data_IF_400515356534
#
_entry.id   IF_400515356534
#
_cell.length_a   1.000
_cell.length_b   1.000
_cell.length_c   1.000
_cell.angle_alpha   90.00
_cell.angle_beta   90.00
_cell.angle_gamma   90.00
#
_symmetry.space_group_name_H-M   'P 1'
#
loop_
_entity.id
_entity.type
_entity.pdbx_description
1 polymer ?
#
# COMPACT_ATOMS: atom_id res chain seq x y z
N UNK A 1 -41.98 24.98 9.14
CA UNK A 1 -42.12 23.33 9.03
C UNK A 1 -41.98 23.01 10.29
N UNK A 2 -43.24 22.40 11.18
CA UNK A 2 -42.88 22.01 12.52
C UNK A 2 -42.61 20.62 12.43
N UNK A 3 -41.46 20.71 13.13
CA UNK A 3 -40.35 19.47 13.81
C UNK A 3 -41.35 18.08 13.59
N UNK A 4 -42.66 18.16 13.66
CA UNK A 4 -43.55 17.09 13.81
C UNK A 4 -43.72 16.25 11.90
N UNK A 5 -43.74 17.45 11.19
CA UNK A 5 -44.04 17.34 9.72
C UNK A 5 -42.49 16.42 9.09
N UNK A 6 -41.13 17.10 9.26
CA UNK A 6 -40.39 16.34 9.19
C UNK A 6 -39.77 15.23 9.35
N UNK A 7 -40.43 15.00 10.45
CA UNK A 7 -40.54 12.97 10.92
C UNK A 7 -41.67 12.33 10.17
N UNK A 8 -42.60 12.85 9.67
CA UNK A 8 -43.97 12.27 8.42
C UNK A 8 -43.46 11.90 7.74
N UNK A 9 -42.48 12.73 6.82
CA UNK A 9 -41.74 12.95 5.28
C UNK A 9 -40.69 11.56 5.39
N UNK A 10 -39.95 11.37 6.58
CA UNK A 10 -38.59 10.24 6.08
C UNK A 10 -39.48 9.20 6.82
N UNK A 11 -40.59 8.89 6.75
CA UNK A 11 -41.15 7.64 7.06
C UNK A 11 -42.36 7.35 5.82
N UNK A 12 -42.57 8.20 5.20
CA UNK A 12 -43.24 8.47 3.94
C UNK A 12 -42.62 7.89 2.69
N UNK A 13 -41.32 7.93 2.88
CA UNK A 13 -40.11 7.71 1.78
C UNK A 13 -39.62 6.29 1.65
N UNK A 14 -39.69 5.67 2.84
CA UNK A 14 -39.75 4.54 3.11
C UNK A 14 -40.51 3.79 2.79
N UNK A 15 -41.84 3.84 3.07
CA UNK A 15 -42.95 3.09 2.07
C UNK A 15 -43.32 2.97 0.84
N UNK A 16 -42.43 3.63 -0.13
CA UNK A 16 -42.71 3.83 -1.26
C UNK A 16 -42.11 2.65 -2.30
N UNK A 17 -41.37 1.38 -1.68
CA UNK A 17 -41.35 0.30 -2.50
C UNK A 17 -41.76 -1.07 -2.05
N UNK A 18 -43.12 -0.79 -1.37
CA UNK A 18 -43.43 -2.22 -0.32
C UNK A 18 -45.01 -1.81 -0.61
N UNK A 19 -45.97 -1.98 -1.74
CA UNK A 19 -46.95 -2.00 -2.22
C UNK A 19 -47.40 -2.20 -3.55
N UNK A 20 -47.22 -3.20 -4.51
CA UNK A 20 -48.01 -4.20 -5.68
C UNK A 20 -48.10 -5.07 -5.29
N UNK A 21 -48.90 -5.90 -4.44
CA UNK A 21 -49.32 -7.07 -4.87
C UNK A 21 -50.92 -7.05 -4.72
N UNK A 22 -52.00 -7.54 -5.35
CA UNK A 22 -53.15 -7.90 -5.20
C UNK A 22 -54.22 -6.91 -5.89
N UNK A 23 -54.31 -7.38 -7.25
CA UNK A 23 -55.81 -8.27 -7.98
C UNK A 23 -55.50 -8.91 -8.59
N UNK A 24 -56.16 -10.27 -7.89
CA UNK A 24 -56.59 -11.54 -8.99
C UNK A 24 -57.34 -11.14 -10.08
N UNK A 25 -56.71 -11.11 -11.40
CA UNK A 25 -57.31 -11.35 -12.31
C UNK A 25 -57.42 -12.22 -13.16
N UNK A 26 -57.95 -13.12 -13.71
CA UNK A 26 -57.60 -14.39 -14.18
C UNK A 26 -56.64 -14.33 -15.19
N UNK A 27 -55.80 -14.44 -15.64
CA UNK A 27 -54.67 -14.85 -16.51
C UNK A 27 -54.30 -15.90 -16.52
N UNK A 28 -54.16 -17.01 -17.24
CA UNK A 28 -53.91 -18.01 -17.50
C UNK A 28 -52.07 -17.62 -17.32
N UNK A 29 -51.56 -18.10 -16.26
CA UNK A 29 -50.08 -17.90 -16.35
C UNK A 29 -49.74 -18.81 -17.17
N UNK A 30 -48.39 -18.04 -18.51
CA UNK A 30 -48.16 -18.59 -19.30
C UNK A 30 -46.76 -18.76 -18.36
N UNK A 31 -46.55 -20.13 -18.00
CA UNK A 31 -45.18 -20.56 -17.50
C UNK A 31 -44.22 -19.85 -18.75
N UNK A 32 -43.71 -18.22 -18.33
CA UNK A 32 -42.65 -18.49 -19.02
C UNK A 32 -41.28 -19.44 -18.69
N UNK A 33 -41.12 -20.52 -20.17
CA UNK A 33 -40.17 -21.86 -19.50
C UNK A 33 -38.60 -20.98 -19.43
N UNK A 34 -38.21 -20.59 -18.93
CA UNK A 34 -36.74 -19.78 -18.36
C UNK A 34 -36.20 -21.17 -18.59
N UNK A 35 -34.90 -21.39 -18.69
CA UNK A 35 -33.96 -22.79 -19.21
C UNK A 35 -33.07 -23.11 -17.73
N UNK A 36 -34.00 -22.62 -16.13
CA UNK A 36 -33.48 -22.43 -15.09
C UNK A 36 -34.40 -22.37 -13.98
N UNK A 37 -34.34 -21.93 -12.96
CA UNK A 37 -35.25 -21.21 -11.79
C UNK A 37 -35.66 -20.02 -12.12
N UNK A 38 -36.58 -19.31 -11.82
CA UNK A 38 -37.44 -18.52 -11.80
C UNK A 38 -36.02 -17.16 -11.35
N UNK A 39 -35.94 -16.14 -12.52
CA UNK A 39 -35.10 -15.14 -12.69
C UNK A 39 -35.14 -14.58 -11.39
N UNK A 40 -36.04 -14.17 -10.34
CA UNK A 40 -36.45 -13.20 -9.33
C UNK A 40 -35.68 -14.15 -7.98
N UNK A 41 -35.49 -15.96 -8.12
CA UNK A 41 -35.09 -16.64 -6.97
C UNK A 41 -33.61 -15.92 -6.62
N UNK A 42 -32.84 -16.00 -8.04
CA UNK A 42 -31.22 -15.57 -8.06
C UNK A 42 -31.05 -14.23 -8.21
N UNK A 43 -31.90 -13.36 -8.74
CA UNK A 43 -31.36 -12.26 -8.89
C UNK A 43 -31.21 -11.57 -6.97
N UNK A 44 -29.29 -10.78 -7.23
CA UNK A 44 -29.45 -10.98 -5.60
C UNK A 44 -28.19 -10.20 -5.72
N UNK A 45 -28.24 -9.53 -4.28
CA UNK A 45 -26.63 -9.12 -4.13
C UNK A 45 -26.38 -10.60 -3.01
N UNK A 46 -25.44 -11.21 -3.24
CA UNK A 46 -24.20 -12.18 -2.71
C UNK A 46 -23.02 -11.44 -1.70
N UNK A 47 -22.87 -11.79 -0.46
CA UNK A 47 -22.02 -11.52 -0.13
C UNK A 47 -21.50 -12.54 1.25
N UNK A 48 -19.97 -12.40 1.11
CA UNK A 48 -19.40 -13.14 2.49
C UNK A 48 -18.84 -11.96 3.45
N UNK A 49 -19.08 -10.87 3.10
CA UNK A 49 -18.77 -9.74 4.58
C UNK A 49 -19.25 -10.30 5.91
N UNK A 50 -20.15 -11.37 5.79
CA UNK A 50 -20.75 -11.48 7.11
C UNK A 50 -20.98 -13.16 7.15
N UNK A 51 -19.65 -13.85 7.32
CA UNK A 51 -19.64 -15.38 7.40
C UNK A 51 -20.76 -16.20 7.76
N UNK A 52 -21.44 -15.72 9.16
CA UNK A 52 -22.46 -15.88 9.69
C UNK A 52 -23.68 -16.09 9.21
N UNK A 53 -23.50 -15.27 7.91
CA UNK A 53 -25.19 -15.50 6.88
C UNK A 53 -24.12 -15.32 5.12
N UNK A 54 -23.23 -16.12 5.33
CA UNK A 54 -22.42 -16.03 3.72
C UNK A 54 -23.28 -16.52 2.65
N UNK A 55 -23.35 -16.05 1.73
CA UNK A 55 -24.39 -16.35 0.37
C UNK A 55 -23.18 -16.36 -1.01
N UNK A 56 -21.94 -16.38 -1.00
CA UNK A 56 -21.13 -16.01 -1.26
C UNK A 56 -19.97 -16.76 -1.18
N UNK A 57 -19.32 -17.67 -2.51
CA UNK A 57 -18.15 -18.29 -2.59
C UNK A 57 -17.32 -17.34 -3.34
N UNK A 58 -16.07 -16.76 -3.53
CA UNK A 58 -15.29 -16.08 -4.70
C UNK A 58 -13.85 -16.80 -3.91
N UNK A 59 -12.88 -17.01 -5.28
CA UNK A 59 -11.74 -17.05 -5.55
C UNK A 59 -10.98 -16.03 -6.19
N UNK A 60 -9.90 -15.86 -6.28
CA UNK A 60 -8.89 -15.06 -7.05
C UNK A 60 -7.71 -15.95 -7.30
N UNK A 61 -7.71 -16.41 -8.05
CA UNK A 61 -6.29 -17.49 -8.71
C UNK A 61 -6.61 -18.37 -8.22
N UNK A 62 -7.88 -19.12 -7.19
CA UNK A 62 -7.70 -20.16 -6.29
C UNK A 62 -7.85 -19.75 -4.78
N UNK A 63 -7.13 -18.52 -4.25
CA UNK A 63 -6.86 -18.31 -2.96
C UNK A 63 -8.37 -17.45 -2.82
N UNK A 64 -8.72 -18.18 -1.77
CA UNK A 64 -10.24 -17.73 -0.84
C UNK A 64 -10.33 -15.91 -0.73
N UNK A 65 -11.36 -15.50 -1.27
CA UNK A 65 -11.28 -13.66 -0.68
C UNK A 65 -12.80 -13.72 0.36
N UNK A 66 -12.76 -13.03 0.89
CA UNK A 66 -13.68 -12.69 2.38
C UNK A 66 -13.60 -11.38 2.51
N UNK A 67 -14.95 -10.95 2.78
CA UNK A 67 -15.27 -9.44 3.01
C UNK A 67 -15.55 -8.69 1.57
N UNK A 68 -16.17 -9.72 0.56
CA UNK A 68 -16.45 -9.29 -1.26
C UNK A 68 -18.00 -9.35 -0.95
N UNK A 69 -18.34 -8.83 -2.02
CA UNK A 69 -19.88 -8.56 -2.57
C UNK A 69 -19.84 -8.62 -3.96
N UNK A 70 -21.19 -9.36 -4.66
CA UNK A 70 -21.44 -9.72 -5.70
C UNK A 70 -22.71 -9.19 -6.39
N UNK A 71 -23.08 -8.53 -7.26
CA UNK A 71 -24.43 -8.80 -7.84
C UNK A 71 -24.69 -9.96 -8.58
N UNK A 72 -25.67 -10.18 -8.97
CA UNK A 72 -25.72 -11.20 -9.53
C UNK A 72 -27.51 -11.12 -10.29
N UNK A 73 -27.58 -10.93 -11.47
CA UNK A 73 -29.21 -10.56 -12.19
C UNK A 73 -29.20 -11.01 -13.52
N UNK A 74 -30.67 -11.46 -13.78
CA UNK A 74 -30.99 -12.37 -14.98
C UNK A 74 -32.21 -11.89 -15.36
N UNK A 75 -33.29 -11.30 -15.97
CA UNK A 75 -34.48 -11.47 -16.69
C UNK A 75 -34.72 -12.27 -17.41
N UNK A 76 -34.54 -13.34 -17.65
CA UNK A 76 -34.72 -14.47 -18.95
C UNK A 76 -34.28 -15.75 -18.52
N UNK A 77 -33.23 -15.99 -17.94
CA UNK A 77 -32.56 -17.00 -18.13
C UNK A 77 -31.38 -17.38 -19.23
N UNK A 78 -31.42 -16.32 -19.96
CA UNK A 78 -30.41 -16.51 -21.61
C UNK A 78 -29.08 -15.75 -20.89
N UNK A 79 -29.27 -14.40 -20.32
CA UNK A 79 -28.11 -13.78 -20.00
C UNK A 79 -27.89 -13.05 -18.84
N UNK A 80 -27.10 -12.50 -18.15
CA UNK A 80 -27.07 -12.18 -16.82
C UNK A 80 -26.13 -10.58 -16.93
N UNK A 81 -26.35 -10.15 -15.73
CA UNK A 81 -25.72 -8.73 -15.76
C UNK A 81 -24.72 -9.46 -13.96
N UNK A 82 -23.17 -9.34 -13.86
CA UNK A 82 -22.55 -9.71 -12.66
C UNK A 82 -21.91 -8.33 -12.28
N UNK A 83 -21.87 -8.12 -11.18
CA UNK A 83 -21.39 -6.63 -10.58
C UNK A 83 -19.80 -6.99 -9.31
N UNK A 84 -19.22 -7.15 -9.54
CA UNK A 84 -18.08 -6.94 -8.66
C UNK A 84 -17.77 -5.75 -7.49
N UNK A 85 -17.83 -5.85 -6.43
CA UNK A 85 -18.03 -4.79 -5.54
C UNK A 85 -15.90 -4.93 -4.71
N UNK A 86 -15.39 -3.83 -4.91
CA UNK A 86 -13.78 -3.88 -4.55
C UNK A 86 -13.24 -5.50 -4.76
N UNK A 87 -13.43 -6.16 -5.56
CA UNK A 87 -12.57 -7.71 -5.93
C UNK A 87 -11.54 -7.54 -6.66
N UNK A 88 -11.51 -6.51 -7.96
CA UNK A 88 -9.98 -6.03 -8.27
C UNK A 88 -9.34 -5.01 -7.02
N UNK A 89 -8.22 -5.28 -7.80
CA UNK A 89 -7.07 -3.99 -7.44
C UNK A 89 -7.58 -2.59 -7.89
N UNK A 90 -7.62 -1.42 -7.53
CA UNK A 90 -8.22 -0.01 -8.01
C UNK A 90 -9.62 -0.07 -9.10
N UNK A 91 -10.49 -1.33 -8.66
CA UNK A 91 -12.15 -1.13 -9.53
C UNK A 91 -12.81 -1.30 -8.01
N UNK A 92 -13.19 -0.05 -7.42
CA UNK A 92 -14.59 -0.08 -7.04
C UNK A 92 -15.50 -1.07 -7.80
N UNK A 93 -16.00 -0.89 -8.51
CA UNK A 93 -16.96 -1.87 -9.10
C UNK A 93 -16.40 -2.43 -10.55
N UNK A 94 -16.41 -3.31 -10.93
CA UNK A 94 -16.11 -4.06 -12.08
C UNK A 94 -17.95 -4.43 -12.54
N UNK A 95 -18.41 -4.35 -13.53
CA UNK A 95 -19.65 -4.84 -14.35
C UNK A 95 -19.59 -5.86 -15.54
N UNK A 96 -19.60 -6.81 -15.36
CA UNK A 96 -20.28 -7.96 -16.84
C UNK A 96 -21.70 -7.61 -17.01
N UNK A 97 -21.78 -7.36 -18.73
CA UNK A 97 -23.08 -6.97 -18.64
C UNK A 97 -23.57 -8.03 -20.34
N UNK A 98 -24.78 -8.57 -20.02
CA UNK A 98 -24.79 -9.25 -20.76
C UNK A 98 -24.49 -10.58 -21.18
N UNK A 99 -23.76 -11.19 -19.71
CA UNK A 99 -23.08 -12.58 -20.16
C UNK A 99 -24.03 -13.74 -20.36
N UNK A 100 -23.64 -14.88 -21.36
CA UNK A 100 -24.50 -15.46 -21.62
C UNK A 100 -24.11 -16.76 -20.06
N UNK A 101 -25.81 -17.12 -20.19
CA UNK A 101 -25.27 -17.90 -19.10
C UNK A 101 -26.23 -19.58 -19.41
N UNK A 102 -26.09 -20.28 -18.91
CA UNK A 102 -27.00 -21.87 -19.03
C UNK A 102 -27.19 -22.44 -17.83
N UNK A 103 -28.98 -22.73 -17.99
CA UNK A 103 -29.71 -22.96 -16.70
C UNK A 103 -29.92 -24.74 -16.84
N UNK A 104 -30.03 -25.36 -15.51
CA UNK A 104 -30.59 -26.16 -15.34
C UNK A 104 -31.80 -26.11 -14.13
N UNK A 105 -32.18 -27.19 -13.72
CA UNK A 105 -32.91 -27.36 -12.74
C UNK A 105 -32.93 -26.64 -11.33
N UNK A 106 -31.67 -26.47 -10.95
CA UNK A 106 -31.22 -26.00 -9.75
C UNK A 106 -30.67 -24.88 -9.59
N UNK A 107 -30.49 -23.83 -10.97
CA UNK A 107 -29.14 -22.64 -11.13
C UNK A 107 -29.05 -22.40 -12.17
N UNK A 108 -27.65 -20.90 -12.60
CA UNK A 108 -27.53 -20.70 -13.66
C UNK A 108 -26.12 -20.69 -13.95
N UNK A 109 -25.39 -21.17 -14.65
CA UNK A 109 -24.29 -21.43 -15.17
C UNK A 109 -23.16 -20.31 -15.89
N UNK A 110 -22.46 -19.83 -15.43
CA UNK A 110 -21.99 -18.68 -16.65
C UNK A 110 -20.23 -18.61 -16.75
N UNK A 111 -19.57 -18.54 -17.55
CA UNK A 111 -18.07 -18.58 -17.59
C UNK A 111 -17.76 -17.46 -18.84
N UNK A 112 -16.50 -17.08 -19.25
CA UNK A 112 -16.11 -16.20 -19.94
C UNK A 112 -14.35 -15.53 -19.65
N UNK A 113 -14.50 -14.57 -20.33
CA UNK A 113 -13.11 -13.50 -20.16
C UNK A 113 -13.65 -12.14 -19.82
N UNK A 114 -12.98 -11.22 -18.72
CA UNK A 114 -13.59 -9.98 -18.51
C UNK A 114 -12.03 -9.13 -18.40
N UNK A 115 -12.70 -8.13 -18.48
CA UNK A 115 -11.30 -6.79 -18.62
C UNK A 115 -12.18 -5.59 -17.34
N UNK A 116 -10.98 -5.18 -16.35
CA UNK A 116 -11.05 -4.18 -15.85
C UNK A 116 -11.34 -2.65 -16.45
N UNK A 117 -12.44 -2.01 -16.49
CA UNK A 117 -12.79 -0.76 -16.65
C UNK A 117 -11.73 0.14 -16.26
N UNK A 118 -11.56 0.37 -15.61
CA UNK A 118 -10.46 1.14 -14.94
C UNK A 118 -8.86 0.97 -15.31
N UNK A 119 -9.11 -0.26 -14.54
CA UNK A 119 -7.12 -0.34 -14.43
C UNK A 119 -7.40 -1.60 -15.85
N UNK A 120 -8.17 -2.11 -16.75
CA UNK A 120 -7.78 -2.92 -18.11
C UNK A 120 -6.83 -3.60 -17.60
N UNK A 121 -7.17 -4.73 -16.42
CA UNK A 121 -6.47 -6.15 -16.02
C UNK A 121 -7.75 -6.93 -16.50
N UNK A 122 -7.21 -8.00 -17.34
CA UNK A 122 -7.89 -9.27 -17.72
C UNK A 122 -7.69 -10.06 -17.00
N UNK A 123 -8.85 -11.04 -16.85
CA UNK A 123 -9.21 -12.57 -16.14
C UNK A 123 -10.38 -13.14 -17.11
N UNK A 124 -10.24 -14.44 -16.51
CA UNK A 124 -11.18 -15.39 -16.69
C UNK A 124 -12.38 -15.83 -15.55
N UNK A 125 -13.43 -15.95 -16.21
CA UNK A 125 -14.04 -16.08 -14.77
C UNK A 125 -14.89 -17.10 -15.27
N UNK A 126 -15.21 -18.22 -13.93
CA UNK A 126 -16.64 -19.29 -14.35
C UNK A 126 -17.02 -19.14 -12.92
N UNK A 127 -18.98 -19.41 -12.93
CA UNK A 127 -19.13 -19.29 -11.79
C UNK A 127 -21.20 -20.29 -11.84
N UNK A 128 -21.48 -20.32 -10.67
CA UNK A 128 -22.63 -20.89 -10.83
C UNK A 128 -23.62 -20.23 -9.54
N UNK A 129 -24.66 -19.45 -9.92
CA UNK A 129 -25.64 -19.11 -9.01
C UNK A 129 -26.56 -20.13 -8.92
N UNK A 130 -27.46 -20.34 -7.58
CA UNK A 130 -28.52 -21.08 -7.09
C UNK A 130 -28.97 -20.09 -6.40
N UNK A 131 -30.91 -20.90 -6.21
CA UNK A 131 -31.43 -19.98 -4.65
C UNK A 131 -30.69 -20.21 -3.58
N UNK A 132 -30.17 -18.67 -3.21
CA UNK A 132 -29.70 -18.37 -1.76
C UNK A 132 -28.21 -18.37 -1.71
N UNK A 133 -27.66 -18.99 -3.31
CA UNK A 133 -25.91 -19.42 -2.95
C UNK A 133 -25.05 -18.73 -4.60
N UNK A 134 -24.30 -17.91 -4.23
CA UNK A 134 -23.43 -17.85 -5.79
C UNK A 134 -21.65 -18.30 -5.56
N UNK A 135 -21.52 -19.03 -6.26
CA UNK A 135 -19.92 -19.52 -6.61
C UNK A 135 -19.39 -18.69 -7.99
N UNK A 136 -18.35 -17.89 -7.66
CA UNK A 136 -17.51 -17.62 -8.74
C UNK A 136 -15.97 -17.82 -8.40
N UNK A 137 -15.34 -18.33 -9.56
CA UNK A 137 -14.07 -18.38 -9.25
C UNK A 137 -13.29 -17.35 -10.68
N UNK A 138 -12.52 -16.86 -10.12
CA UNK A 138 -11.74 -15.70 -11.11
C UNK A 138 -9.91 -16.35 -11.52
N UNK A 139 -9.63 -16.76 -12.80
CA UNK A 139 -8.88 -17.24 -13.19
C UNK A 139 -7.72 -16.37 -13.72
N UNK A 140 -6.40 -16.70 -13.87
CA UNK A 140 -5.76 -16.17 -15.45
C UNK A 140 -5.36 -14.54 -14.71
N UNK A 141 -5.78 -14.30 -13.85
CA UNK A 141 -5.75 -12.41 -13.48
C UNK A 141 -4.79 -12.40 -13.94
N UNK A 142 -4.53 -10.76 -14.22
CA UNK A 142 -3.14 -10.02 -15.27
C UNK A 142 -3.58 -8.72 -15.38
N UNK A 143 -2.62 -8.07 -14.02
CA UNK A 143 -2.46 -6.70 -14.63
C UNK A 143 -2.11 -6.31 -15.26
N UNK A 144 -2.02 -5.23 -16.12
CA UNK A 144 -1.57 -4.29 -16.79
C UNK A 144 -0.15 -4.20 -17.11
N UNK A 145 0.82 -4.50 -17.99
CA UNK A 145 2.11 -4.37 -18.11
C UNK A 145 2.86 -5.96 -17.00
N UNK A 146 2.05 -6.47 -16.58
CA UNK A 146 2.18 -7.78 -15.61
C UNK A 146 3.49 -8.67 -16.49
N UNK A 147 3.40 -9.05 -18.38
CA UNK A 147 4.80 -9.20 -18.67
C UNK A 147 6.12 -8.85 -18.64
N UNK A 148 5.56 -7.57 -18.22
CA UNK A 148 7.42 -6.91 -18.36
C UNK A 148 7.64 -6.62 -16.81
N UNK A 149 6.39 -6.38 -15.80
CA UNK A 149 6.52 -6.18 -14.13
C UNK A 149 6.89 -7.28 -13.59
N UNK A 150 5.74 -8.16 -13.99
CA UNK A 150 6.00 -8.99 -12.52
C UNK A 150 7.20 -10.15 -12.83
N UNK A 151 7.69 -10.03 -11.16
CA UNK A 151 8.89 -10.56 -10.87
C UNK A 151 8.95 -10.69 -9.48
N UNK A 152 10.57 -11.75 -8.99
CA UNK A 152 10.96 -11.38 -8.16
C UNK A 152 12.20 -10.64 -7.96
N UNK A 153 11.90 -9.48 -6.82
CA UNK A 153 13.48 -8.31 -6.70
C UNK A 153 13.59 -8.31 -5.77
N UNK A 154 15.45 -8.70 -6.20
CA UNK A 154 16.43 -8.37 -5.03
C UNK A 154 16.25 -6.91 -4.80
N UNK A 155 16.63 -6.37 -3.50
CA UNK A 155 17.34 -5.22 -3.44
C UNK A 155 18.70 -5.22 -4.06
N UNK A 156 19.29 -3.86 -4.31
CA UNK A 156 19.84 -3.58 -4.90
C UNK A 156 21.35 -3.39 -4.13
N UNK A 157 22.46 -3.58 -4.83
CA UNK A 157 23.91 -3.44 -3.90
C UNK A 157 24.25 -2.10 -3.45
N UNK A 158 25.30 -1.45 -2.46
CA UNK A 158 25.42 -0.67 -2.00
C UNK A 158 26.55 -0.89 -3.28
N UNK A 159 26.55 0.60 -4.40
CA UNK A 159 27.86 0.77 -5.41
C UNK A 159 28.52 1.99 -5.21
N UNK A 160 29.75 2.34 -5.27
CA UNK A 160 30.19 3.34 -5.00
C UNK A 160 31.02 3.71 -7.13
N UNK A 161 30.81 5.00 -7.07
CA UNK A 161 31.55 5.08 -8.57
C UNK A 161 31.53 6.29 -9.00
N UNK A 162 31.85 6.99 -10.13
CA UNK A 162 31.67 8.25 -10.71
C UNK A 162 30.69 8.32 -11.64
N UNK A 163 29.62 9.50 -10.53
CA UNK A 163 28.43 10.01 -10.43
C UNK A 163 27.85 11.45 -10.11
N UNK A 164 26.62 11.38 -10.33
CA UNK A 164 26.17 12.76 -10.27
C UNK A 164 26.52 13.74 -8.81
N UNK A 165 27.03 14.86 -9.15
CA UNK A 165 27.48 16.09 -7.51
C UNK A 165 27.40 17.26 -8.13
N UNK A 166 27.25 18.07 -6.93
CA UNK A 166 27.29 19.65 -7.09
C UNK A 166 28.77 19.55 -7.09
N UNK A 167 29.32 20.88 -7.80
CA UNK A 167 30.62 21.05 -8.19
C UNK A 167 31.06 22.06 -7.82
N UNK A 168 31.66 23.15 -7.03
CA UNK A 168 32.30 24.58 -6.97
C UNK A 168 33.06 24.69 -8.13
N UNK A 169 33.00 25.65 -9.24
CA UNK A 169 33.46 25.83 -10.21
C UNK A 169 34.69 26.50 -9.33
N UNK A 170 35.83 26.14 -10.21
CA UNK A 170 37.02 27.25 -9.39
C UNK A 170 37.45 28.50 -10.12
N UNK A 171 37.24 28.76 -11.75
CA UNK A 171 36.70 30.15 -12.01
C UNK A 171 35.91 30.73 -11.43
N UNK A 172 34.75 30.42 -11.64
CA UNK A 172 33.42 31.75 -11.24
C UNK A 172 33.23 31.33 -9.76
N UNK A 173 33.50 30.70 -9.02
CA UNK A 173 32.96 30.41 -7.84
C UNK A 173 32.07 29.64 -7.76
N UNK A 174 30.74 29.30 -8.40
CA UNK A 174 29.82 29.37 -8.03
C UNK A 174 29.97 27.75 -8.49
N UNK A 175 28.43 27.08 -7.75
CA UNK A 175 28.15 25.61 -8.13
C UNK A 175 27.41 25.35 -9.10
N UNK A 176 28.24 24.33 -9.63
CA UNK A 176 27.59 23.81 -11.52
C UNK A 176 26.90 22.38 -10.86
N UNK A 177 26.15 21.23 -11.59
CA UNK A 177 26.11 20.28 -11.78
C UNK A 177 27.36 19.38 -12.54
N UNK A 178 27.62 18.35 -12.00
CA UNK A 178 29.06 17.54 -12.65
C UNK A 178 28.81 16.17 -11.67
N UNK A 179 30.52 15.66 -12.20
CA UNK A 179 30.13 14.13 -11.77
C UNK A 179 31.43 14.22 -10.95
N UNK A 180 31.76 13.33 -9.84
CA UNK A 180 32.68 12.95 -9.28
C UNK A 180 32.93 11.88 -8.47
N UNK A 181 34.15 11.02 -8.72
CA UNK A 181 34.28 9.87 -8.24
C UNK A 181 34.00 9.39 -6.96
N UNK A 182 33.40 8.20 -6.61
CA UNK A 182 33.32 8.36 -4.74
C UNK A 182 32.10 8.65 -4.59
N UNK A 183 30.99 8.22 -5.88
CA UNK A 183 29.39 8.66 -5.21
C UNK A 183 29.01 7.22 -5.12
N UNK A 184 27.97 6.89 -3.98
CA UNK A 184 26.92 6.63 -4.02
C UNK A 184 26.02 6.36 -5.69
N UNK A 185 26.28 5.49 -6.23
CA UNK A 185 25.06 5.31 -7.07
C UNK A 185 24.11 4.46 -7.05
N UNK A 186 24.13 3.67 -6.64
CA UNK A 186 23.41 2.24 -6.08
C UNK A 186 23.32 1.94 -4.91
N UNK A 187 22.35 1.88 -4.23
CA UNK A 187 22.08 1.25 -3.18
C UNK A 187 20.75 0.69 -2.57
N UNK A 188 19.92 0.01 -1.51
CA UNK A 188 18.95 -0.55 -1.62
C UNK A 188 17.96 0.71 -1.50
N UNK A 189 18.08 2.01 -1.00
CA UNK A 189 17.34 3.02 -0.90
C UNK A 189 17.31 3.84 -2.04
N UNK A 190 16.76 4.11 -2.61
CA UNK A 190 16.66 4.62 -3.74
C UNK A 190 16.46 6.21 -3.82
N UNK A 191 17.09 7.40 -4.12
CA UNK A 191 17.59 8.74 -3.74
C UNK A 191 17.71 9.47 -4.74
N UNK A 192 17.13 9.93 -5.97
CA UNK A 192 17.63 11.00 -7.06
C UNK A 192 16.61 12.48 -6.24
N UNK A 193 17.90 13.54 -6.87
CA UNK A 193 17.33 14.56 -6.34
C UNK A 193 18.48 15.59 -7.11
N UNK A 194 17.81 17.10 -7.37
CA UNK A 194 17.94 17.79 -7.68
C UNK A 194 17.45 18.83 -6.94
N UNK A 195 18.37 20.17 -6.97
CA UNK A 195 18.24 21.02 -5.59
C UNK A 195 19.11 22.53 -6.13
N UNK A 196 18.33 23.47 -5.54
CA UNK A 196 19.17 24.65 -6.25
C UNK A 196 20.59 24.90 -5.76
N UNK A 197 21.51 25.12 -6.73
CA UNK A 197 22.98 24.77 -6.86
C UNK A 197 23.20 26.13 -5.46
N UNK A 198 23.78 25.67 -4.40
CA UNK A 198 24.18 26.63 -3.69
C UNK A 198 25.04 25.82 -2.31
N UNK A 199 25.30 26.77 -1.44
CA UNK A 199 26.23 26.08 -0.83
C UNK A 199 25.04 25.13 0.53
N UNK A 200 24.30 25.85 0.95
CA UNK A 200 23.15 25.29 1.53
C UNK A 200 22.66 23.90 0.51
N UNK A 201 22.48 23.97 -0.53
CA UNK A 201 22.13 23.02 -1.30
C UNK A 201 22.97 22.36 -1.48
N UNK A 202 24.47 22.04 -1.19
CA UNK A 202 25.45 21.05 -1.27
C UNK A 202 25.37 20.56 -0.25
N UNK A 203 25.28 20.78 1.08
CA UNK A 203 25.28 20.15 1.89
C UNK A 203 24.14 19.31 1.88
N UNK A 204 22.86 19.51 1.59
CA UNK A 204 21.90 19.10 1.70
C UNK A 204 21.64 18.01 0.71
N UNK A 205 22.11 18.17 -0.52
CA UNK A 205 22.22 16.77 -1.29
C UNK A 205 23.68 15.97 -0.67
N UNK A 206 23.89 16.12 -0.27
CA UNK A 206 25.53 15.36 0.18
C UNK A 206 24.60 14.16 1.42
N UNK A 207 23.73 15.11 2.22
CA UNK A 207 23.23 14.32 2.96
C UNK A 207 22.24 13.40 2.70
N UNK A 208 21.21 13.78 1.86
CA UNK A 208 20.12 13.00 0.84
C UNK A 208 20.67 11.83 0.00
N UNK A 209 21.80 12.13 -0.97
CA UNK A 209 22.06 10.80 -1.70
C UNK A 209 23.26 10.51 -1.27
N UNK A 210 24.00 10.85 -0.07
CA UNK A 210 24.94 9.54 0.66
C UNK A 210 24.46 9.13 1.65
N UNK A 211 24.49 9.74 2.90
CA UNK A 211 23.77 9.34 4.30
C UNK A 211 22.66 8.59 3.92
N UNK A 212 21.62 9.40 3.79
CA UNK A 212 20.14 9.06 3.87
C UNK A 212 19.89 8.09 3.04
N UNK A 213 20.51 8.12 1.86
CA UNK A 213 20.59 7.03 0.86
C UNK A 213 21.25 5.43 1.37
N UNK A 214 22.70 5.81 2.15
CA UNK A 214 23.21 4.54 2.87
C UNK A 214 22.67 4.13 3.65
N UNK A 215 21.72 4.82 5.03
CA UNK A 215 21.44 4.57 6.09
C UNK A 215 20.08 3.52 5.74
N UNK A 216 19.46 4.33 4.96
CA UNK A 216 18.03 4.02 4.52
C UNK A 216 18.25 2.49 3.84
N UNK A 217 19.32 2.12 3.17
CA UNK A 217 19.65 1.08 2.14
C UNK A 217 20.16 0.27 3.04
N UNK A 218 21.03 0.40 4.29
CA UNK A 218 21.43 -0.62 5.45
C UNK A 218 20.46 -1.15 6.30
N UNK A 219 19.29 -0.57 6.45
CA UNK A 219 18.17 -0.38 7.53
C UNK A 219 17.20 -1.46 6.47
N UNK A 220 16.71 -0.72 5.54
CA UNK A 220 15.81 -1.69 4.55
C UNK A 220 16.41 -3.42 4.28
N UNK A 221 17.78 -3.52 4.23
CA UNK A 221 18.06 -4.63 3.38
C UNK A 221 18.11 -6.09 4.81
N UNK A 222 18.04 -5.17 6.43
CA UNK A 222 18.03 -6.00 7.34
C UNK A 222 16.54 -6.85 7.90
N UNK A 223 15.42 -5.87 7.04
CA UNK A 223 14.19 -5.77 6.87
C UNK A 223 13.45 -7.07 5.92
N UNK A 224 14.48 -6.58 4.68
CA UNK A 224 13.96 -7.03 3.51
C UNK A 224 14.28 -7.24 2.73
N UNK A 225 14.36 -9.46 2.61
CA UNK A 225 15.24 -9.69 1.17
C UNK A 225 15.07 -9.46 0.08
N UNK A 226 13.71 -9.73 -0.44
CA UNK A 226 13.14 -9.70 -2.06
C UNK A 226 11.68 -9.27 -1.84
N UNK A 227 11.22 -8.73 -2.72
CA UNK A 227 9.66 -8.35 -2.98
C UNK A 227 9.39 -8.88 -4.71
N UNK A 228 8.27 -9.62 -4.62
CA UNK A 228 7.99 -10.32 -5.52
C UNK A 228 6.06 -9.44 -6.16
N UNK A 229 6.60 -9.00 -7.56
CA UNK A 229 5.24 -9.07 -7.89
C UNK A 229 4.59 -9.82 -8.92
N UNK A 230 3.34 -10.04 -8.33
CA UNK A 230 2.30 -11.67 -9.33
C UNK A 230 2.11 -10.48 -10.49
N UNK A 231 1.80 -11.54 -11.89
CA UNK A 231 0.76 -11.15 -12.70
C UNK A 231 -0.32 -11.04 -11.99
N UNK A 232 -0.84 -11.39 -10.93
CA UNK A 232 -2.65 -11.33 -10.41
C UNK A 232 -2.78 -10.16 -10.08
N UNK A 233 -1.25 -9.21 -9.64
CA UNK A 233 -1.28 -8.05 -8.39
C UNK A 233 -0.77 -8.28 -7.24
N UNK A 234 -0.85 -9.26 -6.58
CA UNK A 234 -0.27 -9.66 -5.12
C UNK A 234 1.04 -9.15 -5.41
N UNK A 235 1.07 -8.46 -4.04
CA UNK A 235 2.62 -8.38 -3.49
C UNK A 235 2.74 -9.21 -2.45
N UNK A 236 3.63 -9.90 -2.66
CA UNK A 236 4.62 -10.61 -1.76
C UNK A 236 6.04 -10.15 -1.26
N UNK A 237 6.63 -10.33 -0.08
CA UNK A 237 8.12 -10.07 0.30
C UNK A 237 8.45 -11.47 0.66
N UNK A 238 9.45 -11.57 0.67
CA UNK A 238 11.04 -12.31 1.78
C UNK A 238 11.22 -11.06 2.68
N UNK A 239 10.81 -11.14 3.84
CA UNK A 239 11.21 -10.56 5.20
C UNK A 239 11.28 -10.90 6.59
N UNK A 240 11.96 -10.29 7.20
CA UNK A 240 12.38 -11.25 8.45
C UNK A 240 11.85 -10.31 9.79
N UNK A 241 11.68 -11.09 10.88
CA UNK A 241 11.35 -10.17 12.16
C UNK A 241 12.52 -9.95 13.28
N UNK A 242 13.87 -10.61 12.86
CA UNK A 242 15.00 -10.44 13.20
C UNK A 242 15.29 -9.29 13.73
N UNK A 243 15.61 -9.43 14.93
CA UNK A 243 16.67 -7.96 15.36
C UNK A 243 17.27 -6.98 14.64
N UNK A 244 16.59 -5.90 14.54
CA UNK A 244 18.13 -5.09 13.82
C UNK A 244 19.55 -4.81 14.64
N UNK A 245 20.79 -4.89 13.65
CA UNK A 245 21.63 -4.20 13.88
C UNK A 245 22.29 -3.09 13.98
N UNK A 246 22.42 -2.31 14.69
CA UNK A 246 23.84 -1.07 14.63
C UNK A 246 24.93 -1.04 14.86
N UNK A 247 25.85 -1.81 13.65
CA UNK A 247 27.00 -2.12 13.68
C UNK A 247 27.12 -3.90 14.18
N UNK A 248 27.62 -4.07 15.36
CA UNK A 248 27.85 -4.64 16.13
C UNK A 248 27.08 -5.18 16.61
N UNK A 249 26.23 -4.71 17.09
CA UNK A 249 25.16 -4.90 18.56
C UNK A 249 23.82 -4.63 17.98
N UNK A 250 23.01 -5.82 18.27
CA UNK A 250 21.48 -5.66 18.22
C UNK A 250 20.83 -4.49 19.04
N UNK A 251 19.34 -3.88 18.29
CA UNK A 251 19.04 -2.83 19.14
C UNK A 251 18.77 -2.90 20.66
N UNK A 252 18.04 -4.07 21.25
CA UNK A 252 17.73 -4.35 22.37
C UNK A 252 19.57 -4.50 23.37
N UNK A 253 20.34 -4.83 22.71
CA UNK A 253 21.46 -5.07 23.41
C UNK A 253 22.05 -3.42 23.57
N UNK A 254 21.88 -2.42 23.27
CA UNK A 254 22.05 -1.00 23.26
C UNK A 254 21.52 -0.32 24.56
N UNK A 255 22.63 -0.79 25.31
CA UNK A 255 22.64 0.08 26.57
C UNK A 255 23.65 1.56 26.72
N UNK A 256 22.44 2.34 27.19
CA UNK A 256 22.90 3.86 26.70
C UNK A 256 23.83 4.47 28.54
N UNK A 257 23.61 3.57 29.42
CA UNK A 257 24.83 3.05 30.69
C UNK A 257 25.62 3.15 30.69
N UNK A 258 25.91 2.14 30.19
CA UNK A 258 27.11 1.43 29.32
C UNK A 258 28.09 1.68 28.37
N UNK A 259 29.11 2.44 29.16
CA UNK A 259 30.11 3.02 28.53
C UNK A 259 31.23 2.25 27.50
N UNK A 260 30.75 0.81 26.73
CA UNK A 260 31.46 -0.21 25.75
C UNK A 260 30.32 -0.29 25.06
N UNK A 261 29.13 -0.26 25.48
CA UNK A 261 28.05 -0.10 23.68
C UNK A 261 27.85 0.68 23.72
N UNK A 262 28.07 2.32 24.08
CA UNK A 262 27.63 3.55 23.70
C UNK A 262 29.09 3.77 22.77
N UNK A 263 30.33 3.20 23.30
CA UNK A 263 31.49 3.62 22.38
C UNK A 263 31.43 2.87 20.82
N UNK A 264 30.91 1.54 21.14
CA UNK A 264 30.50 0.71 19.63
C UNK A 264 29.63 1.70 18.63
N UNK A 265 28.34 2.12 19.54
CA UNK A 265 27.42 3.14 18.87
C UNK A 265 28.01 4.31 18.10
N UNK A 266 28.71 5.28 18.98
CA UNK A 266 29.85 6.60 18.87
C UNK A 266 30.79 6.12 17.66
N UNK A 267 30.81 5.10 17.80
CA UNK A 267 32.42 4.69 16.66
C UNK A 267 31.55 4.25 15.24
N UNK A 268 30.46 3.06 15.01
CA UNK A 268 29.59 3.00 14.43
C UNK A 268 29.38 4.83 13.60
N UNK A 269 28.22 5.72 14.54
CA UNK A 269 27.79 6.76 14.01
C UNK A 269 29.09 7.37 13.44
N UNK A 270 30.10 7.48 13.77
CA UNK A 270 31.35 8.40 13.58
C UNK A 270 31.91 7.78 12.02
N UNK A 271 31.77 6.79 11.99
CA UNK A 271 32.53 6.34 10.66
C UNK A 271 31.55 6.52 9.49
N UNK A 272 30.54 5.75 10.25
CA UNK A 272 29.36 5.67 9.12
C UNK A 272 28.35 6.74 8.59
N UNK A 273 28.49 8.10 9.61
CA UNK A 273 27.85 9.63 9.30
C UNK A 273 28.71 10.66 9.11
N UNK A 274 30.19 10.61 9.47
CA UNK A 274 30.85 11.95 9.84
C UNK A 274 32.46 11.41 8.30
N UNK A 275 32.71 10.28 8.10
CA UNK A 275 33.67 10.05 7.13
C UNK A 275 32.92 9.57 5.68
N UNK A 276 33.65 10.31 4.63
CA UNK A 276 33.31 10.07 3.60
C UNK A 276 33.89 8.89 2.95
N UNK A 277 33.17 8.00 1.59
CA UNK A 277 33.96 6.74 1.15
C UNK A 277 35.55 7.45 1.06
N UNK A 278 36.23 6.30 0.92
CA UNK A 278 36.11 5.36 1.36
C UNK A 278 36.72 5.05 2.77
N UNK A 279 37.03 6.17 3.38
CA UNK A 279 37.36 6.23 4.84
C UNK A 279 36.46 5.63 5.76
N UNK A 280 34.88 5.79 5.51
CA UNK A 280 33.84 5.66 5.52
C UNK A 280 32.65 5.66 5.09
N UNK A 281 31.51 5.62 5.63
CA UNK A 281 29.61 5.48 4.90
C UNK A 281 29.45 4.38 5.06
N UNK A 282 28.28 3.59 4.15
CA UNK A 282 28.02 2.98 3.94
C UNK A 282 28.51 2.09 3.08
N UNK A 283 28.77 0.83 3.15
CA UNK A 283 29.26 0.00 2.44
C UNK A 283 28.83 -1.49 2.48
N UNK A 284 28.56 -2.29 1.03
CA UNK A 284 27.87 -3.49 0.64
C UNK A 284 28.31 -4.46 2.24
N UNK A 285 29.46 -4.62 2.32
CA UNK A 285 29.93 -4.96 3.29
C UNK A 285 29.34 -4.60 5.27
N UNK A 286 28.65 -3.53 5.20
CA UNK A 286 28.26 -3.34 6.41
C UNK A 286 26.95 -4.08 6.45
N UNK A 287 26.23 -4.23 4.70
CA UNK A 287 25.03 -5.16 4.69
C UNK A 287 25.00 -6.45 5.25
N UNK A 288 26.17 -6.91 4.48
CA UNK A 288 26.57 -8.39 4.52
C UNK A 288 26.53 -8.82 5.93
N UNK A 289 27.72 -8.08 6.74
CA UNK A 289 27.67 -8.12 8.17
C UNK A 289 26.57 -8.32 8.81
N UNK A 290 25.20 -7.13 9.03
CA UNK A 290 24.19 -7.31 9.36
C UNK A 290 23.18 -8.46 8.88
N UNK A 291 23.52 -9.13 7.95
CA UNK A 291 22.37 -10.09 7.69
C UNK A 291 22.84 -11.27 7.28
N UNK A 292 23.90 -11.42 6.37
CA UNK A 292 24.07 -13.00 6.18
C UNK A 292 25.03 -13.30 7.21
N UNK A 293 26.29 -12.13 7.73
CA UNK A 293 27.10 -12.43 8.81
C UNK A 293 26.51 -12.50 10.39
N UNK A 294 25.06 -12.67 10.50
CA UNK A 294 24.10 -12.74 11.51
C UNK A 294 23.40 -14.19 11.21
N UNK A 295 23.72 -14.64 10.20
CA UNK A 295 22.81 -16.07 9.33
C UNK A 295 21.64 -15.40 9.82
N UNK A 296 21.08 -14.12 9.27
CA UNK A 296 19.50 -13.48 9.19
C UNK A 296 18.73 -14.78 8.53
N UNK A 297 17.73 -14.68 9.33
CA UNK A 297 16.45 -15.81 8.59
C UNK A 297 15.17 -14.97 8.22
N UNK A 298 15.22 -15.18 6.97
CA UNK A 298 13.76 -14.99 5.94
C UNK A 298 12.79 -15.63 5.82
N UNK A 299 11.55 -15.14 5.94
CA UNK A 299 10.44 -16.17 5.82
C UNK A 299 9.08 -15.12 4.70
N UNK A 300 8.52 -16.00 4.03
CA UNK A 300 7.72 -15.70 3.16
C UNK A 300 6.55 -14.54 4.12
N UNK A 301 5.97 -13.50 2.90
CA UNK A 301 4.93 -12.81 4.02
C UNK A 301 3.49 -13.79 3.06
N UNK A 302 2.55 -13.40 3.84
CA UNK A 302 1.58 -13.91 3.56
C UNK A 302 0.82 -13.28 2.18
N UNK A 303 0.09 -13.96 1.31
CA UNK A 303 -0.79 -13.58 0.13
C UNK A 303 -1.99 -12.68 0.29
N UNK A 304 -2.43 -11.44 -0.49
CA UNK A 304 -3.47 -11.35 -0.66
C UNK A 304 -3.39 -10.17 0.80
N UNK A 305 -2.70 -9.19 1.18
CA UNK A 305 -2.54 -8.34 1.86
C UNK A 305 -2.12 -7.06 1.35
N UNK A 306 -1.06 -7.23 0.02
CA UNK A 306 -0.79 -5.94 -0.53
C UNK A 306 -1.04 -6.29 -2.24
N UNK A 307 -1.44 -5.53 -2.84
CA UNK A 307 -1.74 -5.69 -4.35
C UNK A 307 -1.08 -4.29 -5.45
N UNK A 308 -0.83 -4.68 -6.43
CA UNK A 308 0.00 -3.64 -7.19
C UNK A 308 -1.04 -3.79 -8.50
N UNK A 309 -1.48 -2.50 -9.38
CA UNK A 309 -2.41 -2.57 -10.43
C UNK A 309 -1.45 -1.01 -11.08
N UNK A 310 -1.66 -0.92 -12.07
CA UNK A 310 -1.44 0.94 -13.01
C UNK A 310 -3.06 1.13 -13.56
N UNK A 311 -2.47 2.57 -13.24
CA UNK A 311 -4.00 2.96 -13.85
C UNK A 311 -2.94 4.66 -13.99
N UNK A 312 -3.70 5.38 -14.85
CA UNK A 312 -2.92 6.68 -15.62
C UNK A 312 -1.77 6.39 -15.64
N UNK A 313 -0.38 5.17 -16.11
CA UNK A 313 0.63 5.10 -16.09
C UNK A 313 1.18 5.25 -14.58
N UNK A 314 0.61 4.86 -13.66
CA UNK A 314 1.14 4.85 -12.26
C UNK A 314 1.04 4.01 -11.96
N UNK A 315 1.96 3.20 -11.18
CA UNK A 315 1.99 2.01 -10.30
C UNK A 315 1.34 2.11 -9.20
N UNK A 316 -0.16 1.56 -8.84
CA UNK A 316 -0.54 1.80 -7.11
C UNK A 316 -0.55 0.95 -6.40
N UNK A 317 0.68 0.85 -5.39
CA UNK A 317 0.39 0.11 -4.10
C UNK A 317 -0.58 0.13 -3.35
N UNK A 318 -1.60 -0.66 -3.22
CA UNK A 318 -2.60 -1.23 -2.65
C UNK A 318 -2.71 -1.72 -1.23
N UNK A 319 -3.11 -1.70 0.01
CA UNK A 319 -3.17 -2.34 0.94
C UNK A 319 -4.82 -2.80 1.18
N UNK A 320 -4.77 -4.59 1.62
CA UNK A 320 -5.61 -4.99 1.94
C UNK A 320 -6.19 -5.00 3.35
N UNK A 321 -6.60 -3.95 4.02
CA UNK A 321 -6.44 -3.51 5.72
C UNK A 321 -7.39 -4.60 6.13
N UNK A 322 -8.42 -4.96 5.20
CA UNK A 322 -9.10 -5.85 6.73
C UNK A 322 -8.31 -7.69 6.59
N UNK A 323 -7.66 -7.73 5.49
CA UNK A 323 -7.08 -8.88 5.70
C UNK A 323 -5.81 -8.55 6.27
N UNK A 324 -4.93 -7.39 6.52
CA UNK A 324 -3.84 -6.70 6.92
C UNK A 324 -4.19 -7.34 8.85
N UNK A 325 -5.58 -6.57 8.70
CA UNK A 325 -5.82 -6.17 10.52
C UNK A 325 -6.00 -7.91 10.86
N UNK A 326 -6.51 -8.96 10.59
CA UNK A 326 -6.82 -10.20 10.45
C UNK A 326 -5.74 -11.22 10.96
N UNK A 327 -5.03 -10.59 10.08
CA UNK A 327 -3.47 -11.37 9.92
C UNK A 327 -2.59 -11.11 11.41
N UNK A 328 -2.52 -9.87 11.72
CA UNK A 328 -1.65 -9.09 12.67
C UNK A 328 -2.66 -10.08 14.08
N UNK A 329 -3.58 -9.88 14.43
CA UNK A 329 -4.71 -10.47 15.13
C UNK A 329 -4.40 -12.04 15.60
N UNK A 330 -4.47 -12.93 13.94
CA UNK A 330 -3.64 -14.16 14.20
C UNK A 330 -2.18 -14.55 14.50
N UNK A 331 -1.44 -13.41 14.33
CA UNK A 331 -0.08 -13.67 14.59
C UNK A 331 0.00 -13.53 16.07
N UNK A 332 -1.10 -12.42 17.14
CA UNK A 332 -0.96 -12.16 18.27
C UNK A 332 -1.61 -13.31 18.83
N UNK A 333 -2.35 -14.55 18.46
CA UNK A 333 -2.91 -15.75 18.73
C UNK A 333 -4.61 -15.44 19.39
N UNK A 334 -4.98 -13.57 18.63
CA UNK A 334 -6.20 -13.52 18.86
C UNK A 334 -7.46 -14.08 17.84
N UNK A 335 -8.11 -14.38 18.79
CA UNK A 335 -9.48 -14.45 17.73
C UNK A 335 -10.48 -13.38 17.63
N UNK A 336 -10.82 -12.60 16.59
CA UNK A 336 -11.63 -11.36 16.12
C UNK A 336 -12.91 -12.35 15.38
N UNK A 337 -14.09 -11.86 15.32
CA UNK A 337 -15.09 -11.81 14.12
C UNK A 337 -14.70 -11.46 12.97
N UNK A 338 -14.26 -11.71 11.79
CA UNK A 338 -14.01 -11.28 10.65
C UNK A 338 -14.72 -10.66 10.35
N UNK A 339 -15.86 -10.50 10.68
CA UNK A 339 -17.21 -9.77 10.26
C UNK A 339 -17.20 -8.30 10.96
N UNK A 340 -16.96 -8.09 12.16
CA UNK A 340 -16.64 -6.62 12.32
C UNK A 340 -15.30 -6.06 11.95
N UNK A 341 -14.63 -6.88 11.45
CA UNK A 341 -13.45 -6.12 11.28
C UNK A 341 -13.63 -5.68 9.48
N UNK A 342 -14.30 -6.29 8.56
CA UNK A 342 -15.14 -5.94 7.59
C UNK A 342 -15.71 -4.87 7.51
N UNK A 343 -16.92 -4.66 8.36
CA UNK A 343 -17.76 -3.46 9.15
C UNK A 343 -17.15 -2.37 8.80
N UNK A 344 -16.19 -2.58 10.15
CA UNK A 344 -15.33 -1.34 10.64
C UNK A 344 -14.72 -0.60 9.40
N UNK A 345 -14.01 -1.44 8.71
CA UNK A 345 -13.28 -1.56 7.69
C UNK A 345 -13.89 -0.51 6.35
N UNK A 346 -15.24 -1.00 6.20
CA UNK A 346 -16.27 -0.78 4.82
C UNK A 346 -17.05 0.57 5.63
N UNK A 347 -17.03 0.26 6.95
CA UNK A 347 -17.41 1.83 7.54
C UNK A 347 -16.33 3.14 7.32
N UNK A 348 -15.26 2.93 7.68
CA UNK A 348 -14.07 3.48 7.79
C UNK A 348 -14.06 4.14 6.25
N UNK A 349 -13.75 3.35 5.28
CA UNK A 349 -13.36 3.63 3.54
C UNK A 349 -14.68 4.39 3.23
N UNK A 350 -15.41 4.23 3.33
CA UNK A 350 -16.60 5.07 2.78
C UNK A 350 -17.32 6.08 4.01
N UNK A 351 -16.73 6.45 5.35
CA UNK A 351 -16.75 7.73 5.42
C UNK A 351 -16.35 8.70 4.91
N UNK A 352 -16.88 10.13 5.60
CA UNK A 352 -16.49 11.70 4.97
C UNK A 352 -15.18 11.55 5.82
N UNK A 353 -13.51 11.87 5.00
CA UNK A 353 -12.35 12.35 5.34
C UNK A 353 -12.26 12.83 6.51
N UNK A 354 -13.13 14.34 6.28
CA UNK A 354 -13.28 15.46 7.53
C UNK A 354 -13.93 15.01 8.52
N UNK A 355 -14.93 14.12 8.97
CA UNK A 355 -15.76 14.00 10.08
C UNK A 355 -14.82 12.49 10.39
N UNK A 356 -14.66 11.83 9.90
CA UNK A 356 -13.14 10.88 10.30
C UNK A 356 -12.09 11.67 10.95
N UNK A 357 -11.39 12.46 10.32
CA UNK A 357 -10.56 13.01 11.08
C UNK A 357 -10.79 13.80 12.58
N UNK A 358 -12.19 14.82 12.16
CA UNK A 358 -12.57 14.78 13.91
C UNK A 358 -13.42 13.92 14.76
N UNK A 359 -13.04 12.57 14.20
CA UNK A 359 -13.17 11.55 15.13
C UNK A 359 -11.96 10.87 15.66
N UNK A 360 -11.20 10.82 14.91
CA UNK A 360 -9.57 10.65 15.21
C UNK A 360 -9.06 11.57 16.29
N UNK A 361 -9.37 13.03 16.16
CA UNK A 361 -9.20 14.14 17.00
C UNK A 361 -9.45 13.94 17.96
N UNK A 362 -10.69 13.99 18.64
CA UNK A 362 -11.27 13.15 19.46
C UNK A 362 -10.56 11.90 20.18
N UNK A 363 -10.90 11.12 20.17
CA UNK A 363 -10.26 9.69 20.21
C UNK A 363 -8.89 9.81 20.83
N UNK A 364 -8.15 10.35 19.88
CA UNK A 364 -6.59 11.06 20.29
C UNK A 364 -6.61 12.04 21.54
N UNK A 365 -7.56 13.41 22.11
CA UNK A 365 -7.15 13.65 23.00
C UNK A 365 -7.59 12.71 24.23
N UNK A 366 -8.35 11.24 23.82
CA UNK A 366 -8.52 10.45 25.53
C UNK A 366 -7.44 9.34 25.14
N UNK A 367 -6.81 8.87 24.25
CA UNK A 367 -5.84 8.02 24.00
C UNK A 367 -4.18 8.80 23.93
N UNK A 368 -3.56 8.39 25.31
CA UNK A 368 -2.52 8.74 25.28
C UNK A 368 -1.46 7.88 24.30
N UNK A 369 -1.67 8.20 22.72
CA UNK A 369 -1.14 7.46 21.88
C UNK A 369 -0.44 8.56 20.39
N UNK A 370 0.90 8.50 20.23
CA UNK A 370 1.25 9.78 19.29
C UNK A 370 1.09 9.55 17.92
N UNK A 371 0.83 8.12 17.50
CA UNK A 371 0.39 8.07 16.19
C UNK A 371 -0.51 8.66 16.33
N UNK A 372 -1.58 8.37 16.75
CA UNK A 372 -2.62 9.06 16.63
C UNK A 372 -3.05 10.71 17.01
N UNK A 373 -2.38 10.65 17.48
CA UNK A 373 -2.36 12.82 17.47
C UNK A 373 -1.39 13.28 16.30
N UNK A 374 -0.49 12.74 15.97
CA UNK A 374 0.29 12.77 14.47
C UNK A 374 -1.06 12.79 13.06
N UNK A 375 -1.66 11.65 13.23
CA UNK A 375 -2.73 11.85 12.28
C UNK A 375 -4.13 13.04 12.60
N UNK A 376 -3.84 12.76 13.63
CA UNK A 376 -4.79 14.06 14.10
C UNK A 376 -4.96 15.43 13.62
N UNK A 377 -3.27 15.93 14.11
CA UNK A 377 -2.53 16.93 14.03
C UNK A 377 -2.72 17.27 12.39
N UNK A 378 -2.55 16.36 11.49
CA UNK A 378 -2.91 16.16 9.82
C UNK A 378 -3.52 17.99 9.44
N UNK A 379 -3.22 18.25 7.95
CA UNK A 379 -3.97 19.74 8.24
C UNK A 379 -5.26 18.83 6.77
N UNK A 380 -6.37 19.32 6.67
CA UNK A 380 -7.51 18.68 5.95
C UNK A 380 -7.44 18.01 4.62
N UNK A 381 -5.86 18.36 3.36
CA UNK A 381 -5.95 18.25 2.24
C UNK A 381 -4.95 17.39 2.57
N UNK A 382 -3.63 17.06 3.21
CA UNK A 382 -2.95 16.26 3.91
C UNK A 382 -3.81 14.83 4.10
N UNK A 383 -4.71 15.09 5.31
CA UNK A 383 -5.59 14.19 5.37
C UNK A 383 -6.51 13.37 4.51
N UNK A 384 -6.92 13.90 3.75
CA UNK A 384 -7.81 13.82 2.22
C UNK A 384 -7.34 13.12 1.66
N UNK A 385 -5.82 13.22 1.42
CA UNK A 385 -5.02 12.61 0.34
C UNK A 385 -4.70 11.34 0.78
N UNK A 386 -4.14 11.17 1.92
CA UNK A 386 -3.51 9.81 2.70
C UNK A 386 -5.20 8.80 3.00
N UNK A 387 -6.32 9.47 2.95
CA UNK A 387 -7.62 8.66 2.98
C UNK A 387 -7.37 8.13 1.86
N UNK A 388 -7.49 9.40 0.42
CA UNK A 388 -7.34 8.79 -0.67
C UNK A 388 -6.27 7.75 -0.88
N UNK A 389 -5.20 7.68 -0.40
CA UNK A 389 -4.28 6.50 -1.06
C UNK A 389 -4.82 5.21 0.14
N UNK A 390 -5.35 5.42 1.18
CA UNK A 390 -5.97 4.13 1.01
C UNK A 390 -7.51 3.43 0.97
N UNK A 391 -7.64 4.49 -0.17
CA UNK A 391 -9.07 3.73 -0.92
C UNK A 391 -8.34 3.49 -2.54
N UNK A 392 -7.41 3.78 -2.63
CA UNK A 392 -7.44 3.67 -3.87
C UNK A 392 -5.69 2.84 -4.33
N UNK A 393 -4.94 3.59 -3.23
CA UNK A 393 -3.69 3.12 -3.26
C UNK A 393 -2.08 3.85 -3.14
N UNK A 394 -1.51 3.93 -2.60
CA UNK A 394 -0.13 4.84 -2.72
C UNK A 394 0.10 4.78 -4.52
N UNK A 395 0.27 5.72 -4.75
CA UNK A 395 0.70 6.18 -6.63
C UNK A 395 2.41 6.71 -6.31
N UNK A 396 2.56 5.58 -6.81
CA UNK A 396 4.10 5.59 -7.01
C UNK A 396 4.49 5.37 -8.60
N UNK A 397 6.08 5.92 -9.01
CA UNK A 397 6.69 5.97 -10.17
C UNK A 397 7.45 4.46 -10.41
N UNK A 398 7.53 3.48 -11.31
CA UNK A 398 8.41 2.39 -11.70
C UNK A 398 9.02 2.86 -12.46
N UNK A 399 10.28 3.08 -12.88
CA UNK A 399 11.06 3.34 -13.69
C UNK A 399 12.23 1.53 -13.90
N UNK A 400 12.66 1.68 -15.05
CA UNK A 400 13.47 0.37 -15.26
C UNK A 400 14.92 1.36 -16.08
N UNK A 401 16.09 1.19 -15.64
CA UNK A 401 17.19 1.56 -16.09
C UNK A 401 18.25 1.34 -15.77
N UNK A 402 19.16 0.84 -16.61
CA UNK A 402 20.69 0.21 -16.09
C UNK A 402 20.62 -0.99 -15.59
N UNK A 403 19.90 -1.99 -15.59
CA UNK A 403 19.66 -2.98 -14.95
C UNK A 403 18.83 -3.57 -13.78
N UNK A 404 18.60 -1.52 -13.17
CA UNK A 404 17.67 -1.85 -11.82
C UNK A 404 16.17 -1.30 -12.32
N UNK A 405 15.61 -1.39 -11.30
CA UNK A 405 14.29 -1.16 -11.59
C UNK A 405 13.74 -0.34 -10.05
N UNK A 406 13.72 0.92 -10.00
CA UNK A 406 13.40 1.88 -9.30
C UNK A 406 11.62 1.92 -9.03
N UNK A 407 11.36 1.79 -7.75
CA UNK A 407 9.73 2.25 -7.10
C UNK A 407 9.55 3.37 -6.62
N UNK A 408 9.59 4.48 -6.42
CA UNK A 408 9.88 5.46 -5.66
C UNK A 408 8.69 6.59 -5.51
N UNK A 409 7.95 7.35 -4.97
CA UNK A 409 7.42 8.99 -4.69
C UNK A 409 8.16 9.85 -5.24
N UNK A 410 7.13 10.52 -5.67
CA UNK A 410 8.05 12.13 -6.17
C UNK A 410 7.75 12.63 -4.61
N UNK A 411 9.01 14.02 -4.88
CA UNK A 411 8.24 15.20 -3.75
C UNK A 411 7.30 16.00 -3.81
N UNK A 412 6.09 15.98 -5.23
CA UNK A 412 4.83 16.24 -4.84
C UNK A 412 4.05 15.10 -3.46
N UNK A 413 4.13 13.82 -3.58
CA UNK A 413 3.60 13.13 -3.19
C UNK A 413 4.40 13.10 -1.70
N UNK A 414 5.37 13.64 -2.08
CA UNK A 414 6.22 13.61 -0.13
C UNK A 414 6.18 15.07 0.58
N UNK A 415 5.77 16.15 -0.17
CA UNK A 415 5.39 17.72 0.15
C UNK A 415 4.65 17.68 1.29
N UNK A 416 3.08 16.88 1.46
CA UNK A 416 2.16 17.09 2.32
C UNK A 416 2.85 16.67 3.86
N UNK A 417 4.14 15.42 3.88
CA UNK A 417 4.91 15.28 5.34
C UNK A 417 5.52 16.09 5.33
N UNK A 418 5.99 17.42 4.76
CA UNK A 418 7.23 17.94 5.26
C UNK A 418 7.03 18.76 6.40
N UNK A 419 5.51 19.51 6.70
CA UNK A 419 5.06 20.21 7.79
C UNK A 419 5.04 19.16 9.36
N UNK A 420 5.72 17.86 8.84
CA UNK A 420 5.39 16.82 10.15
C UNK A 420 7.00 16.06 10.42
N UNK A 421 7.58 16.88 9.75
CA UNK A 421 8.75 16.67 10.39
C UNK A 421 9.12 16.37 11.98
N UNK A 422 9.45 18.41 11.81
CA UNK A 422 9.39 19.21 13.08
C UNK A 422 9.35 18.33 14.37
N UNK A 423 7.98 17.27 14.12
CA UNK A 423 6.94 16.70 15.04
C UNK A 423 7.67 15.35 15.45
N UNK A 424 8.70 14.66 14.55
CA UNK A 424 9.41 13.70 14.82
C UNK A 424 10.33 13.88 16.14
N UNK A 425 11.33 15.07 16.60
CA UNK A 425 11.68 15.25 17.49
C UNK A 425 11.96 14.57 18.33
N UNK A 426 10.85 14.50 19.00
CA UNK A 426 10.68 14.07 20.55
C UNK A 426 10.67 12.50 20.39
N UNK A 427 10.51 11.65 19.37
CA UNK A 427 10.43 10.27 19.14
C UNK A 427 12.43 10.15 18.78
N UNK A 428 13.08 11.36 18.58
CA UNK A 428 14.77 10.76 18.51
C UNK A 428 15.12 11.28 20.15
N UNK A 429 14.52 11.98 20.83
CA UNK A 429 15.08 12.09 22.06
C UNK A 429 15.22 11.01 23.15
N UNK A 430 14.85 9.83 22.60
CA UNK A 430 15.11 8.70 23.09
C UNK A 430 16.58 8.34 22.98
N UNK A 431 16.90 9.11 22.15
CA UNK A 431 19.01 8.69 21.87
C UNK A 431 19.35 9.85 22.51
N UNK A 432 19.97 9.46 23.72
CA UNK A 432 21.10 10.51 24.40
C UNK A 432 21.93 11.11 23.65
N UNK A 433 22.49 12.44 23.41
CA UNK A 433 22.95 12.54 22.89
C UNK A 433 23.33 12.89 21.54
N UNK A 434 22.82 12.06 20.80
CA UNK A 434 22.57 11.88 19.45
C UNK A 434 21.55 11.95 18.59
N UNK A 435 20.59 11.66 19.45
CA UNK A 435 18.91 12.14 18.83
C UNK A 435 18.81 13.24 17.88
N UNK A 436 18.88 14.27 19.10
CA UNK A 436 18.84 15.90 19.09
C UNK A 436 20.01 16.24 17.70
N UNK A 437 21.21 15.76 17.71
CA UNK A 437 22.33 16.00 17.17
C UNK A 437 21.93 15.25 15.63
N UNK A 438 21.40 14.48 15.59
CA UNK A 438 21.25 13.94 13.83
C UNK A 438 19.23 14.28 13.59
N UNK A 439 18.11 14.67 14.36
CA UNK A 439 17.34 15.49 13.60
C UNK A 439 17.70 16.68 13.18
N UNK A 440 18.89 17.57 14.31
CA UNK A 440 18.98 19.23 13.65
C UNK A 440 20.14 18.70 12.35
N UNK A 441 20.59 17.71 12.04
CA UNK A 441 22.23 17.51 11.24
C UNK A 441 21.35 17.07 9.91
N UNK A 442 19.86 16.08 9.98
CA UNK A 442 19.47 15.15 8.64
C UNK A 442 18.07 15.65 8.78
N UNK A 443 17.12 15.76 9.30
CA UNK A 443 15.46 15.82 9.38
C UNK A 443 15.31 17.29 8.66
N UNK A 444 16.28 18.19 10.50
CA UNK A 444 15.54 19.56 10.21
C UNK A 444 16.22 20.72 8.83
N UNK A 445 17.42 20.37 8.40
CA UNK A 445 18.02 20.77 7.51
C UNK A 445 17.14 19.98 5.59
N UNK A 446 16.64 18.80 5.91
CA UNK A 446 15.32 18.61 4.59
C UNK A 446 14.12 19.75 4.79
N UNK A 447 13.54 19.78 6.23
CA UNK A 447 12.08 20.44 6.17
C UNK A 447 12.75 22.27 6.14
N UNK A 448 14.06 22.71 6.34
CA UNK A 448 14.34 24.13 6.44
C UNK A 448 14.77 24.29 4.51
N UNK A 449 14.96 23.21 4.08
CA UNK A 449 15.80 23.23 2.29
C UNK A 449 14.63 22.73 1.69
N UNK A 450 13.17 22.60 1.89
CA UNK A 450 12.61 21.59 1.01
C UNK A 450 11.70 22.48 -0.26
N UNK A 451 12.13 23.96 -0.19
CA UNK A 451 11.65 24.81 -1.05
C UNK A 451 12.66 24.88 -2.18
N UNK A 452 13.72 24.48 -1.85
CA UNK A 452 14.80 24.77 -2.66
C UNK A 452 15.48 23.71 -3.24
N UNK A 453 14.81 22.41 -3.12
CA UNK A 453 14.58 21.37 -3.84
C UNK A 453 13.78 20.88 -4.99
N UNK A 454 14.46 21.17 -5.94
CA UNK A 454 13.33 20.88 -7.67
C UNK A 454 12.81 19.67 -7.71
N UNK A 455 13.94 18.56 -7.28
CA UNK A 455 13.21 17.25 -7.84
C UNK A 455 13.73 16.52 -6.71
N UNK A 456 12.67 15.35 -6.01
CA UNK A 456 13.35 13.86 -4.94
C UNK A 456 12.36 13.43 -5.43
N UNK A 457 13.32 12.06 -5.81
CA UNK A 457 12.78 10.39 -5.89
C UNK A 457 13.35 9.76 -4.85
N UNK A 458 12.18 9.54 -3.91
CA UNK A 458 12.77 8.27 -2.71
C UNK A 458 11.57 7.34 -2.73
N UNK A 459 12.32 6.18 -2.84
CA UNK A 459 12.10 4.95 -3.18
C UNK A 459 12.77 3.45 -2.62
N UNK A 460 12.51 2.26 -3.61
CA UNK A 460 13.31 1.34 -3.75
C UNK A 460 13.84 0.85 -4.95
N UNK A 461 15.73 0.74 -4.65
CA UNK A 461 16.35 0.08 -5.88
C UNK A 461 16.37 -1.29 -6.02
N UNK A 462 15.78 -1.66 -7.02
CA UNK A 462 15.43 -3.44 -7.00
C UNK A 462 15.84 -3.94 -8.17
N UNK A 463 16.85 -5.10 -8.42
CA UNK A 463 17.18 -5.38 -9.28
C UNK A 463 16.62 -7.46 -9.14
N UNK A 464 16.78 -7.92 -10.69
CA UNK A 464 15.76 -9.05 -10.83
C UNK A 464 17.25 -9.78 -10.85
N UNK A 465 17.05 -10.81 -9.61
CA UNK A 465 18.51 -11.78 -9.77
C UNK A 465 18.82 -12.67 -10.77
N UNK A 466 19.18 -12.50 -11.60
CA UNK A 466 20.10 -13.67 -12.49
C UNK A 466 20.55 -15.00 -12.05
#
# INVERSE_FOLDING_TARGET
MNMKEIKNMKKLSILFISSLIGTAGLMTSCSEDYPGPDPVDVTANYSNKYLSKSNLTLTYDGDEMTGKAVDFSTVKGETANVTFYNVFPGEETLKLTDIPISGDANGYSFSGNGTGNLTGSTFNYSGRVENGQLTVNLTNIKMVNSAQMANTYALSDIIYGRGKDMIRNSDTGLYEWGESDGKMIAAPLYVDMDIELSSDGSFLYAVMTGLVKGMGGYLLAQLLDNVTLQPNGYITANYTTDEMMLGEQKFSEINMEDPESMNKVATFVMYKLFLPYPMGGFQQQDIINATEGVNRIYAPSPKGLAYWYMKNDHFYLKLDLPAIIIQVMKSQGKSIDQNLIALLTDAILNSDPVQLKNILSTISGQLDNSILSMLAGLDNATFQMLFGWIKEGIPMQMEKKDGHTYLYVTKDALTPFIPFLPSLEPLMAGIPNFGPMLFDSYIMPLYKGWSTITKLHIGIDLTVNN
#
